data_IF_822078665272
#
_entry.id   IF_822078665272
#
_cell.length_a   1.000
_cell.length_b   1.000
_cell.length_c   1.000
_cell.angle_alpha   90.00
_cell.angle_beta   90.00
_cell.angle_gamma   90.00
#
_symmetry.space_group_name_H-M   'P 1'
#
loop_
_entity.id
_entity.type
_entity.pdbx_description
1 polymer ?
#
# COMPACT_ATOMS: atom_id res chain seq x y z
N UNK A 1 18.50 8.88 36.90
CA UNK A 1 17.60 7.80 37.37
C UNK A 1 16.42 8.47 36.56
N UNK A 2 15.85 7.83 36.18
CA UNK A 2 13.97 7.42 35.51
C UNK A 2 14.08 6.05 35.44
N UNK A 3 13.17 5.66 35.84
CA UNK A 3 12.42 4.19 36.14
C UNK A 3 11.72 3.65 34.81
N UNK A 4 11.52 2.38 34.71
CA UNK A 4 11.03 1.68 34.06
C UNK A 4 9.86 1.57 34.67
N UNK A 5 8.69 1.20 34.09
CA UNK A 5 7.65 0.46 34.44
C UNK A 5 7.22 -1.06 34.15
N UNK A 6 6.62 -1.71 35.02
CA UNK A 6 6.96 -2.72 35.11
C UNK A 6 5.74 -3.51 33.36
N UNK A 7 5.73 -4.63 33.36
CA UNK A 7 5.06 -5.64 32.72
C UNK A 7 4.31 -6.35 33.64
N UNK A 8 2.69 -6.25 33.51
CA UNK A 8 1.97 -7.11 34.12
C UNK A 8 1.54 -8.01 32.78
N UNK A 9 1.74 -9.23 33.27
CA UNK A 9 1.41 -10.74 33.18
C UNK A 9 0.03 -11.05 33.32
N UNK A 10 -1.32 -11.06 32.69
CA UNK A 10 -2.62 -11.77 33.05
C UNK A 10 -2.44 -13.09 32.28
N UNK A 11 -1.93 -14.12 33.43
CA UNK A 11 -2.57 -15.48 33.34
C UNK A 11 -4.23 -15.86 34.01
N UNK A 12 -4.87 -16.37 32.57
CA UNK A 12 -6.03 -16.87 33.20
C UNK A 12 -6.73 -18.00 32.33
N UNK A 13 -6.14 -19.26 33.28
CA UNK A 13 -6.65 -20.33 33.26
C UNK A 13 -8.14 -20.83 32.82
N UNK A 14 -8.47 -21.70 31.44
CA UNK A 14 -9.20 -22.67 32.14
C UNK A 14 -10.44 -22.33 32.17
N UNK A 15 -11.61 -23.15 31.59
CA UNK A 15 -12.08 -24.22 32.47
C UNK A 15 -13.03 -24.94 31.49
N UNK A 16 -13.15 -26.40 31.25
CA UNK A 16 -13.75 -27.72 30.83
C UNK A 16 -15.33 -27.62 30.77
N UNK A 17 -15.85 -27.76 30.25
CA UNK A 17 -17.08 -28.57 31.25
C UNK A 17 -17.50 -29.37 29.65
N UNK A 18 -17.83 -30.35 29.64
CA UNK A 18 -17.92 -31.96 29.23
C UNK A 18 -19.46 -31.93 30.10
N UNK A 19 -20.83 -32.33 28.98
CA UNK A 19 -21.48 -33.00 29.63
C UNK A 19 -22.32 -33.42 28.10
N UNK A 20 -22.41 -34.78 28.41
CA UNK A 20 -22.63 -36.09 27.70
C UNK A 20 -24.32 -36.14 27.80
N UNK A 21 -25.25 -36.05 27.40
CA UNK A 21 -26.39 -36.90 27.96
C UNK A 21 -27.09 -37.16 26.64
N UNK A 22 -27.05 -38.79 26.04
CA UNK A 22 -27.70 -39.72 25.56
C UNK A 22 -29.08 -39.99 25.20
N UNK A 23 -29.81 -40.49 23.99
CA UNK A 23 -30.44 -41.41 23.53
C UNK A 23 -32.28 -41.00 23.82
N UNK A 24 -32.83 -41.43 23.17
CA UNK A 24 -33.68 -42.50 22.36
C UNK A 24 -34.83 -41.74 21.88
N UNK A 25 -35.38 -42.26 20.46
CA UNK A 25 -35.39 -43.78 19.87
C UNK A 25 -36.53 -43.36 19.56
N UNK A 26 -36.70 -44.40 18.04
CA UNK A 26 -37.63 -45.23 17.58
C UNK A 26 -38.75 -44.64 16.58
N UNK A 27 -38.77 -44.57 15.27
CA UNK A 27 -39.44 -44.51 14.05
C UNK A 27 -40.71 -44.66 14.31
N UNK A 28 -41.26 -44.84 13.05
CA UNK A 28 -41.36 -44.35 11.86
C UNK A 28 -42.71 -43.76 11.23
N UNK A 29 -43.30 -43.47 9.99
CA UNK A 29 -44.07 -43.31 8.92
C UNK A 29 -44.51 -42.54 8.02
N UNK A 30 -44.08 -43.35 7.03
CA UNK A 30 -45.06 -42.84 5.67
C UNK A 30 -45.13 -41.39 5.26
N UNK A 31 -44.68 -41.21 4.32
CA UNK A 31 -44.93 -40.85 2.87
C UNK A 31 -46.53 -39.70 2.47
N UNK A 32 -45.44 -38.67 2.36
CA UNK A 32 -46.35 -37.86 1.15
C UNK A 32 -45.55 -37.38 0.48
N UNK A 33 -45.62 -37.33 -0.98
CA UNK A 33 -44.59 -36.37 -1.54
C UNK A 33 -45.47 -35.31 -2.31
N UNK A 34 -44.64 -34.31 -1.97
CA UNK A 34 -44.55 -32.57 -2.45
C UNK A 34 -43.11 -32.49 -3.12
N UNK A 35 -43.47 -32.23 -4.11
CA UNK A 35 -42.41 -32.14 -5.50
C UNK A 35 -42.63 -30.68 -4.88
N UNK A 36 -41.49 -29.95 -4.06
CA UNK A 36 -41.37 -28.83 -3.94
C UNK A 36 -40.19 -28.34 -4.90
N UNK A 37 -40.36 -27.93 -5.82
CA UNK A 37 -39.67 -28.00 -6.91
C UNK A 37 -39.03 -26.03 -5.68
N UNK A 38 -37.53 -26.39 -5.19
CA UNK A 38 -37.23 -25.16 -4.56
C UNK A 38 -36.07 -24.90 -5.47
N UNK A 39 -37.10 -23.61 -5.80
CA UNK A 39 -36.27 -22.08 -6.81
C UNK A 39 -35.12 -21.98 -5.68
N UNK A 40 -33.61 -22.27 -6.20
CA UNK A 40 -33.07 -21.69 -6.01
C UNK A 40 -32.64 -20.69 -6.15
N UNK A 41 -32.92 -19.47 -6.18
CA UNK A 41 -32.40 -18.29 -6.63
C UNK A 41 -30.91 -18.07 -6.17
N UNK A 42 -30.07 -18.17 -6.81
CA UNK A 42 -29.24 -17.95 -6.42
C UNK A 42 -28.78 -16.46 -6.60
N UNK A 43 -28.89 -15.81 -5.53
CA UNK A 43 -28.26 -14.49 -5.12
C UNK A 43 -26.59 -14.14 -6.02
N UNK A 44 -26.75 -13.91 -7.21
CA UNK A 44 -25.46 -13.21 -7.21
C UNK A 44 -25.67 -11.79 -6.95
N UNK A 45 -24.90 -11.76 -5.55
CA UNK A 45 -24.87 -10.75 -5.36
C UNK A 45 -23.34 -10.21 -6.06
N UNK A 46 -23.89 -9.39 -7.01
CA UNK A 46 -22.34 -8.54 -7.54
C UNK A 46 -22.00 -7.65 -7.37
N UNK A 47 -20.63 -7.86 -6.04
CA UNK A 47 -20.00 -6.75 -5.97
C UNK A 47 -20.04 -5.92 -6.98
N UNK A 48 -20.98 -5.06 -7.06
CA UNK A 48 -20.82 -3.68 -7.99
C UNK A 48 -19.41 -3.11 -7.41
N UNK A 49 -18.22 -3.00 -7.81
CA UNK A 49 -17.45 -2.40 -7.48
C UNK A 49 -17.66 -1.11 -7.94
N UNK A 50 -17.72 -0.31 -6.36
CA UNK A 50 -17.95 1.19 -6.77
C UNK A 50 -16.88 1.94 -7.22
N UNK A 51 -16.89 2.54 -8.25
CA UNK A 51 -16.10 3.52 -9.10
C UNK A 51 -16.07 4.56 -8.26
N UNK A 52 -14.87 4.68 -7.59
CA UNK A 52 -14.55 5.68 -6.88
C UNK A 52 -14.63 7.41 -7.42
N UNK A 53 -15.61 8.09 -7.97
CA UNK A 53 -16.26 9.07 -8.23
C UNK A 53 -15.12 10.42 -7.96
N UNK A 54 -14.35 10.01 -7.00
CA UNK A 54 -13.06 10.82 -6.71
C UNK A 54 -11.39 10.70 -7.01
N UNK A 55 -12.05 10.09 -8.28
CA UNK A 55 -10.43 9.96 -9.02
C UNK A 55 -10.26 11.32 -9.78
N UNK A 56 -10.16 12.26 -9.51
CA UNK A 56 -9.36 13.52 -10.65
C UNK A 56 -8.25 13.24 -11.10
N UNK A 57 -8.12 13.06 -12.23
CA UNK A 57 -6.93 12.80 -13.09
C UNK A 57 -6.55 13.85 -13.66
N UNK A 58 -5.52 14.98 -13.31
CA UNK A 58 -5.11 15.95 -13.84
C UNK A 58 -5.02 16.45 -15.58
N UNK A 59 -5.07 16.84 -16.07
CA UNK A 59 -4.91 16.66 -18.08
C UNK A 59 -3.69 16.81 -18.40
N UNK A 60 -2.87 17.20 -17.40
CA UNK A 60 -1.41 17.21 -17.97
C UNK A 60 -0.60 16.17 -16.90
N UNK A 61 -1.85 15.18 -16.79
CA UNK A 61 -1.00 14.10 -14.94
C UNK A 61 -0.63 14.66 -14.01
N UNK A 62 -0.10 14.05 -13.15
CA UNK A 62 0.13 14.04 -11.69
C UNK A 62 1.53 15.19 -11.64
N UNK A 63 2.13 14.84 -12.46
CA UNK A 63 3.37 15.56 -12.29
C UNK A 63 3.93 16.60 -13.64
N UNK A 64 2.69 17.53 -13.35
CA UNK A 64 3.15 18.57 -14.61
C UNK A 64 4.47 19.13 -15.24
N UNK A 65 5.25 19.49 -14.13
CA UNK A 65 6.58 20.57 -14.48
C UNK A 65 7.40 19.87 -13.72
N UNK A 66 8.69 20.24 -13.90
CA UNK A 66 9.87 20.02 -13.39
C UNK A 66 10.19 20.67 -11.93
N UNK A 67 9.41 21.35 -11.43
CA UNK A 67 9.32 21.62 -9.85
C UNK A 67 8.44 20.43 -9.27
N UNK A 68 7.20 20.12 -9.84
CA UNK A 68 6.94 19.03 -9.15
C UNK A 68 7.58 17.80 -9.25
N UNK A 69 7.61 17.72 -9.94
CA UNK A 69 8.63 16.35 -10.23
C UNK A 69 10.10 16.38 -9.43
N UNK A 70 10.87 17.37 -8.95
CA UNK A 70 12.40 17.87 -8.16
C UNK A 70 11.42 17.60 -6.59
N UNK A 71 10.35 18.25 -6.37
CA UNK A 71 9.99 17.68 -4.97
C UNK A 71 9.37 16.37 -4.25
N UNK A 72 9.13 15.72 -5.31
CA UNK A 72 8.66 14.32 -5.33
C UNK A 72 10.14 13.65 -4.88
N UNK A 73 10.96 13.94 -5.79
CA UNK A 73 12.66 13.26 -6.11
C UNK A 73 13.49 13.64 -4.77
N UNK A 74 13.13 14.73 -4.33
CA UNK A 74 13.68 15.20 -2.78
C UNK A 74 12.81 14.40 -1.36
N UNK A 75 11.88 14.32 -1.83
CA UNK A 75 11.16 14.02 -0.37
C UNK A 75 11.29 12.48 -0.33
N UNK A 76 11.80 11.88 -1.43
CA UNK A 76 11.86 10.33 -1.53
C UNK A 76 13.37 10.09 -1.19
N UNK A 77 14.26 10.87 -1.84
CA UNK A 77 15.47 10.77 -1.64
C UNK A 77 15.71 10.74 -0.17
N UNK A 78 15.43 12.13 0.27
CA UNK A 78 15.51 12.65 2.03
C UNK A 78 15.48 11.49 3.15
N UNK A 79 14.81 10.45 3.37
CA UNK A 79 14.48 9.20 4.09
C UNK A 79 15.47 8.18 3.81
N UNK A 80 16.11 7.83 2.57
CA UNK A 80 16.96 7.32 2.26
C UNK A 80 18.65 7.23 2.16
N UNK A 81 18.44 8.74 1.81
CA UNK A 81 20.10 8.66 1.54
C UNK A 81 20.89 9.83 2.59
N UNK A 82 19.51 10.43 3.59
CA UNK A 82 19.85 12.03 4.35
C UNK A 82 19.51 13.57 3.99
N UNK A 83 19.16 13.99 4.84
CA UNK A 83 18.78 15.56 3.79
C UNK A 83 20.01 16.21 4.29
N UNK A 84 21.34 15.76 4.66
CA UNK A 84 22.33 16.75 4.71
C UNK A 84 22.76 16.30 3.06
N UNK A 85 22.86 14.98 2.61
CA UNK A 85 23.59 14.53 1.88
C UNK A 85 22.79 15.21 0.39
N UNK A 86 21.22 15.17 0.77
CA UNK A 86 20.62 15.54 -0.72
C UNK A 86 20.64 17.08 -0.73
N UNK A 87 20.63 17.51 -0.05
CA UNK A 87 21.06 19.56 0.35
C UNK A 87 22.46 19.31 -0.33
N UNK A 88 23.30 18.61 0.23
CA UNK A 88 24.43 18.88 -0.98
C UNK A 88 24.35 18.73 -2.73
N UNK A 89 23.80 18.33 -3.07
CA UNK A 89 23.51 17.41 -4.48
C UNK A 89 22.49 19.00 -5.05
N UNK A 90 22.28 20.09 -4.81
CA UNK A 90 22.03 20.99 -5.11
C UNK A 90 22.98 21.79 -6.57
N UNK A 91 22.55 22.21 -7.45
CA UNK A 91 20.92 22.02 -7.85
C UNK A 91 20.36 21.24 -8.90
N UNK A 92 19.69 20.56 -8.06
CA UNK A 92 19.13 19.53 -8.98
C UNK A 92 18.47 19.57 -10.60
N UNK A 93 18.53 18.70 -11.31
CA UNK A 93 17.93 18.57 -12.96
C UNK A 93 17.13 17.68 -13.02
N UNK A 94 16.22 18.28 -13.69
CA UNK A 94 14.67 17.77 -13.76
C UNK A 94 14.84 17.08 -15.49
N UNK A 95 14.38 16.37 -16.52
CA UNK A 95 14.27 16.23 -17.79
C UNK A 95 12.96 15.33 -17.91
N UNK A 96 11.96 16.04 -19.13
CA UNK A 96 11.36 15.16 -19.38
C UNK A 96 11.44 13.96 -20.29
N UNK A 97 11.46 12.52 -20.66
CA UNK A 97 11.33 11.64 -21.82
C UNK A 97 10.04 10.84 -21.59
N UNK A 98 9.90 10.75 -22.86
CA UNK A 98 8.66 9.84 -23.21
C UNK A 98 7.47 9.73 -21.97
N UNK A 99 6.86 10.54 -21.13
CA UNK A 99 6.22 10.62 -20.10
C UNK A 99 7.09 10.37 -18.85
N UNK A 100 8.37 10.13 -18.74
CA UNK A 100 8.99 9.89 -17.46
C UNK A 100 9.66 10.92 -16.82
N UNK A 101 9.81 11.62 -15.83
CA UNK A 101 10.82 12.46 -15.16
C UNK A 101 12.14 11.73 -14.92
N UNK A 102 12.92 12.26 -15.69
CA UNK A 102 14.19 12.01 -14.43
C UNK A 102 14.68 13.23 -13.64
N UNK A 103 14.97 12.84 -12.82
CA UNK A 103 15.67 13.84 -11.86
C UNK A 103 16.61 13.34 -11.23
N UNK A 104 17.84 14.48 -11.49
CA UNK A 104 19.30 14.07 -10.96
C UNK A 104 19.75 15.51 -9.80
N UNK A 105 20.62 14.66 -9.17
CA UNK A 105 21.23 15.62 -7.96
C UNK A 105 22.19 16.10 -9.33
N UNK A 106 23.08 17.32 -8.46
CA UNK A 106 24.63 17.54 -9.09
C UNK A 106 25.63 17.50 -8.16
N UNK A 107 26.61 17.13 -8.41
CA UNK A 107 27.82 16.95 -7.72
C UNK A 107 29.19 18.54 -8.19
N UNK A 108 29.26 19.36 -7.06
CA UNK A 108 30.90 20.49 -7.16
C UNK A 108 31.54 19.12 -8.24
N UNK A 109 32.21 20.41 -9.18
CA UNK A 109 33.49 19.93 -9.94
C UNK A 109 34.34 19.28 -8.85
N UNK A 110 35.08 18.54 -9.25
CA UNK A 110 35.94 17.83 -8.32
C UNK A 110 35.60 16.66 -7.20
N UNK A 111 34.46 16.73 -6.97
CA UNK A 111 34.35 15.45 -5.58
C UNK A 111 33.57 14.27 -6.76
N UNK A 112 34.73 12.80 -6.15
CA UNK A 112 34.14 11.36 -6.42
C UNK A 112 32.98 11.15 -6.39
N UNK A 113 32.29 10.81 -6.05
CA UNK A 113 30.89 10.05 -6.36
C UNK A 113 29.97 10.76 -7.10
N UNK A 114 28.86 9.55 -6.89
CA UNK A 114 27.45 9.37 -7.85
C UNK A 114 26.87 10.61 -7.26
N UNK A 115 25.55 10.80 -7.83
CA UNK A 115 24.51 11.50 -7.58
C UNK A 115 22.68 10.64 -7.41
N UNK A 116 22.07 11.14 -6.52
CA UNK A 116 20.68 10.79 -6.40
C UNK A 116 20.31 11.01 -7.79
N UNK A 117 19.36 9.67 -8.12
CA UNK A 117 18.72 9.45 -9.35
C UNK A 117 17.35 9.52 -9.05
N UNK A 118 16.18 10.05 -9.32
CA UNK A 118 14.78 9.51 -9.59
C UNK A 118 14.17 9.50 -10.78
N UNK A 119 13.54 8.40 -11.40
CA UNK A 119 12.30 8.58 -12.43
C UNK A 119 11.14 8.56 -12.07
N UNK A 120 10.37 8.98 -12.41
CA UNK A 120 8.95 9.77 -11.68
C UNK A 120 8.00 9.18 -12.92
N UNK A 121 7.00 8.72 -13.20
CA UNK A 121 5.70 8.87 -14.02
C UNK A 121 5.15 10.27 -14.13
N UNK A 122 5.11 10.94 -15.17
CA UNK A 122 4.53 11.95 -15.13
C UNK A 122 3.01 11.64 -14.94
N UNK A 123 2.44 10.89 -15.54
CA UNK A 123 0.63 10.70 -15.51
C UNK A 123 0.59 10.52 -14.04
N UNK A 124 1.11 9.75 -13.35
CA UNK A 124 0.33 9.38 -11.68
C UNK A 124 1.57 9.41 -10.49
N UNK A 125 2.44 10.33 -11.15
CA UNK A 125 3.28 10.32 -9.94
C UNK A 125 4.34 9.14 -9.28
N UNK A 126 4.03 7.88 -9.95
CA UNK A 126 4.79 6.68 -9.40
C UNK A 126 6.44 6.56 -9.60
N UNK A 127 7.16 6.24 -8.68
CA UNK A 127 8.10 6.10 -8.79
C UNK A 127 8.78 4.87 -9.52
N UNK A 128 9.39 5.03 -10.60
CA UNK A 128 9.66 3.54 -11.41
C UNK A 128 11.19 3.62 -11.16
N UNK A 129 12.01 4.31 -10.42
CA UNK A 129 13.57 3.82 -10.14
C UNK A 129 13.99 5.26 -9.15
N UNK A 130 14.88 4.68 -8.16
CA UNK A 130 15.53 5.21 -7.42
C UNK A 130 17.54 4.99 -7.55
N UNK A 131 18.11 5.25 -7.79
CA UNK A 131 19.62 4.92 -7.62
C UNK A 131 20.14 6.50 -7.14
N UNK A 132 21.43 5.80 -6.81
CA UNK A 132 22.45 6.97 -5.89
C UNK A 132 23.69 6.19 -6.90
N UNK A 133 24.51 6.93 -7.50
CA UNK A 133 26.10 6.68 -7.93
C UNK A 133 26.94 6.38 -6.81
N UNK A 134 28.16 5.72 -7.46
CA UNK A 134 29.26 5.22 -6.59
C UNK A 134 30.27 6.38 -7.05
#
# INVERSE_FOLDING_TARGET
VVSAPDKKLISGDSERSSTSIARKGSDPMKQSGFVCAGLLALLLTGVMAQENKHNYLPPNGCVPDAKTATAIAVAVWTPIYGEKSIAGEKPYKAHLQNGVWTVEGSLPERHPGGVAVAEISKKDGRILRISHGR
#
